data_IF_035276569940
#
_entry.id   IF_035276569940
#
_cell.length_a   1.000
_cell.length_b   1.000
_cell.length_c   1.000
_cell.angle_alpha   90.00
_cell.angle_beta   90.00
_cell.angle_gamma   90.00
#
_symmetry.space_group_name_H-M   'P 1'
#
loop_
_entity.id
_entity.type
_entity.pdbx_description
1 polymer ?
#
# COMPACT_ATOMS: atom_id res chain seq x y z
N UNK A 1 32.40 -4.75 -33.60
CA UNK A 1 31.87 -4.21 -32.51
C UNK A 1 33.50 -3.57 -31.65
N UNK A 2 33.54 -2.87 -31.47
CA UNK A 2 34.43 -1.32 -30.86
C UNK A 2 34.76 -1.75 -29.49
N UNK A 3 36.11 -2.28 -29.47
CA UNK A 3 36.48 -2.09 -28.32
C UNK A 3 36.82 -0.93 -26.85
N UNK A 4 35.82 0.25 -26.91
CA UNK A 4 36.05 1.64 -26.91
C UNK A 4 34.90 2.02 -25.53
N UNK A 5 34.14 1.31 -25.37
CA UNK A 5 33.23 1.08 -24.13
C UNK A 5 34.19 0.69 -22.43
N UNK A 6 35.57 0.27 -22.64
CA UNK A 6 35.84 -0.06 -21.45
C UNK A 6 36.71 1.05 -20.62
N UNK A 7 36.24 1.42 -20.04
CA UNK A 7 37.05 2.63 -19.16
C UNK A 7 38.44 2.60 -19.33
N UNK A 8 40.04 3.62 -19.19
CA UNK A 8 40.52 3.69 -18.87
C UNK A 8 40.68 2.43 -17.56
N UNK A 9 41.76 1.28 -18.20
CA UNK A 9 42.17 0.49 -17.27
C UNK A 9 42.55 0.43 -16.13
N UNK A 10 43.80 1.82 -16.25
CA UNK A 10 44.20 2.12 -15.69
C UNK A 10 43.68 2.46 -14.17
N UNK A 11 42.55 2.87 -14.36
CA UNK A 11 41.38 3.14 -13.14
C UNK A 11 40.71 2.41 -12.48
N UNK A 12 40.52 1.12 -13.47
CA UNK A 12 39.88 -0.19 -12.51
C UNK A 12 40.81 -0.89 -11.99
N UNK A 13 41.99 -0.68 -12.05
CA UNK A 13 43.09 -1.37 -10.99
C UNK A 13 43.54 -0.72 -9.92
N UNK A 14 43.84 0.69 -10.16
CA UNK A 14 43.82 1.85 -8.82
C UNK A 14 42.35 1.28 -7.69
N UNK A 15 41.55 1.35 -8.18
CA UNK A 15 40.37 1.29 -7.47
C UNK A 15 40.04 0.08 -6.98
N UNK A 16 40.72 -1.53 -7.10
CA UNK A 16 40.83 -2.73 -6.46
C UNK A 16 40.56 -2.87 -5.23
N UNK A 17 42.09 -2.35 -4.27
CA UNK A 17 42.11 -2.47 -3.02
C UNK A 17 40.67 -1.83 -2.00
N UNK A 18 39.78 -1.29 -3.12
CA UNK A 18 38.56 -0.21 -2.50
C UNK A 18 37.44 -1.16 -2.12
N UNK A 19 37.33 -2.20 -2.83
CA UNK A 19 36.59 -3.42 -2.81
C UNK A 19 35.82 -3.58 -1.71
N UNK A 20 36.51 -3.98 -0.53
CA UNK A 20 36.33 -4.56 0.37
C UNK A 20 35.51 -3.94 1.06
N UNK A 21 36.10 -2.54 1.20
CA UNK A 21 35.17 -1.31 2.30
C UNK A 21 33.80 -0.36 1.37
N UNK A 22 34.08 -0.96 -0.24
CA UNK A 22 32.66 -0.50 -0.83
C UNK A 22 31.48 -1.57 -0.82
N UNK A 23 32.07 -2.70 -0.40
CA UNK A 23 31.42 -4.19 -0.13
C UNK A 23 30.45 -4.22 0.66
N UNK A 24 31.48 -3.73 1.99
CA UNK A 24 31.00 -4.31 3.41
C UNK A 24 30.14 -2.44 3.57
N UNK A 25 30.25 -1.74 2.95
CA UNK A 25 29.40 -0.48 3.39
C UNK A 25 27.82 -0.50 2.08
N UNK A 26 27.92 -1.27 0.94
CA UNK A 26 26.97 -1.56 0.44
C UNK A 26 26.16 -2.70 1.01
N UNK A 27 26.45 -3.56 1.77
CA UNK A 27 25.83 -4.79 2.24
C UNK A 27 25.56 -4.00 3.97
N UNK A 28 26.27 -3.21 4.59
CA UNK A 28 25.34 -3.01 5.70
C UNK A 28 24.04 -1.33 4.97
N UNK A 29 24.28 -0.85 3.89
CA UNK A 29 23.28 0.05 3.77
C UNK A 29 22.10 -0.33 3.50
N UNK A 30 22.43 -1.26 2.53
CA UNK A 30 21.25 -2.31 1.92
C UNK A 30 20.68 -3.53 3.10
N UNK A 31 21.27 -4.01 3.82
CA UNK A 31 20.52 -4.54 4.80
C UNK A 31 20.14 -3.83 5.44
N UNK A 32 20.60 -2.81 6.33
CA UNK A 32 19.41 -1.72 7.22
C UNK A 32 18.16 -1.49 6.50
N UNK A 33 18.26 -0.84 4.84
CA UNK A 33 17.37 -0.63 4.12
C UNK A 33 16.11 -1.86 4.19
N UNK A 34 16.56 -2.68 3.84
CA UNK A 34 15.28 -3.75 3.38
C UNK A 34 15.25 -4.69 4.86
N UNK A 35 16.21 -5.17 5.72
CA UNK A 35 15.73 -5.98 6.55
C UNK A 35 14.92 -5.10 7.50
N UNK A 36 15.18 -4.19 7.78
CA UNK A 36 14.54 -3.06 9.25
C UNK A 36 13.78 -2.02 9.04
N UNK A 37 14.24 -1.17 7.70
CA UNK A 37 13.68 0.12 8.04
C UNK A 37 12.26 0.25 7.07
N UNK A 38 12.35 -0.22 5.89
CA UNK A 38 11.34 -0.76 5.23
C UNK A 38 10.34 -1.79 5.90
N UNK A 39 10.26 -2.83 6.29
CA UNK A 39 9.38 -3.39 6.95
C UNK A 39 9.07 -3.23 8.50
N UNK A 40 9.79 -2.17 9.01
CA UNK A 40 9.40 -1.26 10.32
C UNK A 40 8.58 -0.60 9.87
N UNK A 41 8.66 0.57 8.55
CA UNK A 41 7.71 1.73 8.22
C UNK A 41 6.53 0.71 7.80
N UNK A 42 6.43 -0.57 7.08
CA UNK A 42 5.27 -1.11 6.95
C UNK A 42 4.47 -1.47 7.97
N UNK A 43 4.82 -2.24 9.26
CA UNK A 43 4.28 -2.48 10.12
C UNK A 43 3.86 -0.99 10.89
N UNK A 44 4.68 -0.04 11.33
CA UNK A 44 4.05 0.94 12.13
C UNK A 44 2.49 1.58 11.31
N UNK A 45 3.04 1.67 10.48
CA UNK A 45 1.43 2.57 9.85
C UNK A 45 0.05 1.18 10.31
N UNK A 46 0.34 -0.21 10.08
CA UNK A 46 -0.80 -0.74 10.47
C UNK A 46 -1.18 -0.86 12.08
N UNK A 47 0.03 -0.69 12.98
CA UNK A 47 0.44 -1.00 14.79
C UNK A 47 -0.30 0.33 15.06
N UNK A 48 0.61 1.41 14.96
CA UNK A 48 -0.23 2.85 15.08
C UNK A 48 -0.94 3.34 14.84
N UNK A 49 -2.16 3.73 15.70
CA UNK A 49 -3.55 4.23 15.51
C UNK A 49 -3.41 6.23 15.76
N UNK A 50 -3.03 6.42 15.13
CA UNK A 50 -2.90 7.97 14.98
C UNK A 50 -2.93 8.56 13.82
N UNK A 51 -3.67 9.82 14.19
CA UNK A 51 -3.31 10.72 12.50
C UNK A 51 -1.73 10.71 11.96
N UNK A 52 -0.74 10.72 12.68
CA UNK A 52 0.87 10.78 12.49
C UNK A 52 1.02 9.58 11.95
N UNK A 53 0.42 8.69 12.32
CA UNK A 53 0.95 7.37 11.43
C UNK A 53 1.49 7.18 10.10
N UNK A 54 0.50 8.35 9.02
CA UNK A 54 1.16 8.57 7.52
C UNK A 54 2.77 8.96 7.72
N UNK A 55 2.76 9.95 8.20
CA UNK A 55 4.05 11.28 8.73
C UNK A 55 5.48 9.69 8.68
N UNK A 56 4.73 9.21 10.16
CA UNK A 56 5.85 8.11 10.56
C UNK A 56 5.97 7.08 9.36
N UNK A 57 4.92 6.23 8.79
CA UNK A 57 5.45 5.98 7.85
C UNK A 57 5.93 6.30 6.63
N UNK A 58 6.24 7.32 6.11
CA UNK A 58 6.63 8.30 4.82
C UNK A 58 8.36 8.90 5.34
N UNK A 59 7.77 8.94 6.14
CA UNK A 59 9.54 9.78 6.97
C UNK A 59 10.58 8.24 6.91
N UNK A 60 9.81 7.28 7.69
CA UNK A 60 10.58 5.74 7.63
C UNK A 60 11.19 5.56 6.33
N UNK A 61 10.17 5.44 5.21
CA UNK A 61 10.61 5.05 3.84
C UNK A 61 11.16 5.72 3.18
N UNK A 62 11.43 7.16 3.56
CA UNK A 62 12.28 8.21 2.92
C UNK A 62 13.58 7.48 3.18
N UNK A 63 13.53 7.61 4.48
CA UNK A 63 15.06 7.10 5.21
C UNK A 63 15.62 5.96 4.20
N UNK A 64 14.82 4.61 4.07
CA UNK A 64 15.17 3.84 3.77
C UNK A 64 15.70 3.57 2.39
N UNK A 65 15.12 4.56 1.59
CA UNK A 65 14.62 5.15 0.44
C UNK A 65 16.50 5.37 -0.07
N UNK A 66 16.80 6.83 1.07
CA UNK A 66 18.16 7.32 0.80
C UNK A 66 19.31 6.26 1.00
N UNK A 67 19.16 5.20 2.26
CA UNK A 67 19.77 4.42 2.24
C UNK A 67 19.76 3.10 0.91
N UNK A 68 19.20 2.82 0.61
CA UNK A 68 18.71 2.18 -0.66
C UNK A 68 19.55 2.78 -2.01
N UNK A 69 19.16 3.81 -1.67
CA UNK A 69 20.62 4.83 -3.19
C UNK A 69 21.97 4.97 -2.65
N UNK A 70 22.08 5.36 -1.82
CA UNK A 70 23.36 4.70 -1.43
C UNK A 70 24.30 3.40 -1.46
N UNK A 71 23.62 2.75 -0.86
CA UNK A 71 24.34 1.07 -0.94
C UNK A 71 24.24 0.77 -2.41
N UNK A 72 23.06 1.12 -3.55
CA UNK A 72 23.04 0.74 -4.67
C UNK A 72 24.55 1.64 -5.30
N UNK A 73 24.76 3.05 -5.12
CA UNK A 73 26.17 3.57 -5.85
C UNK A 73 27.16 2.85 -5.31
N UNK A 74 27.08 2.25 -4.09
CA UNK A 74 28.19 1.32 -3.32
C UNK A 74 28.40 0.48 -4.38
N UNK A 75 27.16 -0.31 -4.87
CA UNK A 75 26.89 -1.72 -5.31
C UNK A 75 27.71 -1.21 -6.69
N UNK A 76 26.96 -0.55 -7.37
CA UNK A 76 27.16 0.02 -8.97
C UNK A 76 28.96 0.21 -9.19
N UNK A 77 29.42 0.88 -8.07
CA UNK A 77 30.77 1.14 -8.01
C UNK A 77 31.82 -0.27 -8.12
N UNK A 78 31.57 -1.10 -7.03
CA UNK A 78 32.11 -1.86 -7.41
C UNK A 78 31.82 -3.00 -8.01
N UNK A 79 30.65 -2.92 -8.48
CA UNK A 79 29.88 -3.96 -9.68
C UNK A 79 30.81 -3.68 -11.06
N UNK A 80 31.14 -2.87 -11.06
CA UNK A 80 31.96 -2.19 -12.80
C UNK A 80 33.57 -2.34 -12.39
N UNK A 81 34.29 -2.53 -10.90
CA UNK A 81 35.37 -3.21 -10.64
C UNK A 81 35.96 -4.38 -10.87
N UNK A 82 34.81 -4.98 -10.60
CA UNK A 82 34.76 -6.54 -10.66
C UNK A 82 33.92 -7.39 -11.78
N UNK A 83 33.53 -6.05 -13.19
CA UNK A 83 33.08 -6.57 -14.22
C UNK A 83 31.64 -7.60 -13.95
N UNK A 84 31.03 -7.41 -12.85
CA UNK A 84 29.82 -8.09 -12.64
C UNK A 84 28.32 -7.15 -12.04
N UNK A 85 28.16 -6.50 -12.66
CA UNK A 85 27.50 -5.14 -13.07
C UNK A 85 26.20 -5.99 -13.76
N UNK A 86 26.52 -7.05 -15.13
CA UNK A 86 25.32 -7.89 -15.85
C UNK A 86 25.07 -9.27 -15.70
N UNK A 87 26.31 -9.91 -15.00
CA UNK A 87 26.74 -11.20 -15.14
C UNK A 87 26.06 -11.50 -14.24
N UNK A 88 25.91 -11.35 -13.15
CA UNK A 88 25.40 -12.17 -11.73
C UNK A 88 23.72 -12.17 -11.60
N UNK A 89 23.44 -13.03 -10.68
CA UNK A 89 21.83 -12.84 -9.96
C UNK A 89 21.51 -11.92 -9.44
N UNK A 90 22.85 -11.58 -8.00
CA UNK A 90 22.34 -10.89 -7.29
C UNK A 90 22.37 -8.73 -7.59
N UNK A 91 23.42 -9.15 -8.90
CA UNK A 91 23.45 -7.55 -9.33
C UNK A 91 22.19 -7.47 -10.26
N UNK A 92 21.44 -8.27 -11.03
CA UNK A 92 20.53 -7.92 -11.73
C UNK A 92 19.37 -8.07 -11.28
N UNK A 93 19.24 -8.85 -9.89
CA UNK A 93 17.99 -9.11 -9.65
C UNK A 93 17.71 -7.74 -8.27
N UNK A 94 18.93 -7.38 -7.69
CA UNK A 94 19.03 -6.06 -6.74
C UNK A 94 18.48 -4.59 -7.79
N UNK A 95 19.36 -4.75 -8.92
CA UNK A 95 19.43 -3.41 -9.92
C UNK A 95 18.02 -3.56 -10.52
N UNK A 96 17.07 -4.38 -10.69
CA UNK A 96 15.63 -4.58 -10.80
C UNK A 96 14.54 -4.05 -9.46
N UNK A 97 15.06 -4.43 -8.79
CA UNK A 97 14.20 -4.89 -7.27
C UNK A 97 14.39 -3.00 -7.22
N UNK A 98 15.39 -2.47 -7.05
CA UNK A 98 15.92 -0.93 -6.46
C UNK A 98 15.19 -0.20 -7.49
N UNK A 99 15.20 -0.16 -8.76
CA UNK A 99 14.40 0.16 -9.76
C UNK A 99 13.10 -0.09 -9.76
N UNK A 100 12.28 -0.55 -9.52
CA UNK A 100 10.86 -1.37 -9.32
C UNK A 100 10.16 -0.60 -7.81
N UNK A 101 11.29 -0.41 -7.08
CA UNK A 101 11.00 0.28 -5.58
C UNK A 101 11.32 1.49 -5.63
N UNK A 102 11.70 2.31 -6.74
CA UNK A 102 11.68 3.68 -6.82
C UNK A 102 10.21 4.13 -7.30
N UNK A 103 8.68 2.89 -7.56
CA UNK A 103 7.80 3.50 -7.77
C UNK A 103 7.02 3.70 -7.03
N UNK A 104 7.30 3.03 -5.92
CA UNK A 104 6.51 2.82 -4.56
C UNK A 104 6.16 4.22 -4.13
N UNK A 105 6.75 5.25 -4.09
CA UNK A 105 6.08 6.26 -3.37
C UNK A 105 4.78 7.15 -4.06
N UNK A 106 5.00 6.79 -5.63
CA UNK A 106 3.75 7.61 -6.72
C UNK A 106 3.38 6.71 -6.40
N UNK A 107 2.94 5.55 -6.60
CA UNK A 107 1.85 4.35 -5.95
C UNK A 107 1.20 4.67 -4.41
N UNK A 108 2.60 4.63 -3.55
CA UNK A 108 1.88 5.74 -2.62
C UNK A 108 1.25 6.38 -2.64
N UNK A 109 1.31 7.84 -3.31
CA UNK A 109 0.42 9.08 -3.24
C UNK A 109 -0.48 9.00 -3.92
N UNK A 110 -0.73 8.00 -5.07
CA UNK A 110 -1.84 7.73 -5.67
C UNK A 110 -3.28 7.17 -4.61
N UNK A 111 -2.45 6.11 -4.23
CA UNK A 111 -3.45 5.37 -3.05
C UNK A 111 -3.71 6.08 -2.17
N UNK A 112 -2.60 6.68 -1.41
CA UNK A 112 -2.98 8.03 -0.56
C UNK A 112 -4.15 9.01 -0.66
N UNK A 113 -4.36 9.88 -1.92
CA UNK A 113 -4.78 10.95 -2.35
C UNK A 113 -6.40 10.17 -2.48
N UNK A 114 -6.64 9.08 -2.98
CA UNK A 114 -7.81 8.49 -3.10
C UNK A 114 -8.76 7.87 -2.14
N UNK A 115 -7.58 7.42 -1.39
CA UNK A 115 -8.06 7.17 0.19
C UNK A 115 -8.59 8.15 0.88
N UNK A 116 -7.91 9.39 0.96
CA UNK A 116 -8.37 10.70 1.72
C UNK A 116 -9.97 11.26 0.70
N UNK A 117 -10.06 10.71 -0.30
CA UNK A 117 -11.19 10.96 -1.19
C UNK A 117 -12.34 9.89 -0.86
N UNK A 118 -12.07 8.97 -1.00
CA UNK A 118 -13.02 7.75 -0.57
C UNK A 118 -13.28 6.82 0.79
N UNK A 119 -12.27 6.63 1.56
CA UNK A 119 -12.12 6.21 2.89
C UNK A 119 -12.27 4.85 2.59
N UNK A 120 -11.94 4.37 1.45
CA UNK A 120 -12.09 2.79 1.87
C UNK A 120 -10.86 2.56 0.97
N UNK A 121 -10.16 1.36 1.02
CA UNK A 121 -9.69 0.69 0.15
C UNK A 121 -10.04 0.34 -1.32
N UNK A 122 -9.20 0.93 -1.76
CA UNK A 122 -9.19 0.74 -3.66
C UNK A 122 -8.41 -0.14 -3.92
N UNK A 123 -8.50 -0.25 -5.30
CA UNK A 123 -7.73 -1.49 -6.33
C UNK A 123 -6.30 -0.99 -6.19
N UNK A 124 -5.83 0.48 -6.41
CA UNK A 124 -4.81 0.82 -5.59
C UNK A 124 -3.78 0.81 -4.85
N UNK A 125 -5.11 0.78 -3.37
CA UNK A 125 -4.35 0.12 -2.00
C UNK A 125 -4.07 -0.89 -2.10
N UNK A 126 -4.54 -2.17 -2.88
CA UNK A 126 -4.43 -3.27 -2.74
C UNK A 126 -2.89 -3.58 -3.76
N UNK A 127 -2.45 -2.91 -4.39
CA UNK A 127 -1.80 -2.95 -5.28
C UNK A 127 -0.37 -2.21 -5.02
N UNK A 128 -0.61 -0.89 -4.38
CA UNK A 128 0.44 -0.75 -3.45
C UNK A 128 1.07 -1.39 -2.06
N UNK A 129 0.37 -1.76 -1.92
CA UNK A 129 0.75 -2.92 -0.28
C UNK A 129 1.00 -4.13 -0.38
N UNK A 130 0.59 -4.83 -1.97
CA UNK A 130 1.24 -6.22 -2.35
C UNK A 130 2.34 -5.84 -2.90
N UNK A 131 2.33 -4.91 -3.93
CA UNK A 131 3.39 -4.55 -4.66
C UNK A 131 4.57 -4.77 -3.83
N UNK A 132 4.18 -3.41 -2.81
CA UNK A 132 5.63 -3.31 -1.58
C UNK A 132 5.97 -4.51 -1.01
N UNK A 133 4.76 -5.57 -0.67
CA UNK A 133 5.52 -6.70 0.19
C UNK A 133 6.20 -7.46 -0.54
N UNK A 134 6.41 -7.65 -1.79
CA UNK A 134 6.61 -8.73 -2.85
C UNK A 134 8.08 -7.88 -2.98
N UNK A 135 8.21 -6.44 -3.27
CA UNK A 135 9.39 -5.89 -3.60
C UNK A 135 10.32 -6.46 -2.27
N UNK A 136 9.84 -5.77 -0.94
CA UNK A 136 10.82 -5.94 0.40
C UNK A 136 10.79 -7.35 0.26
N UNK A 137 10.21 -8.35 0.08
CA UNK A 137 10.85 -9.89 0.16
C UNK A 137 11.61 -10.63 -1.12
N UNK A 138 11.39 -10.15 -2.04
CA UNK A 138 12.73 -10.01 -3.21
C UNK A 138 14.20 -9.09 -2.78
N UNK A 139 14.11 -7.86 -1.98
CA UNK A 139 15.36 -7.26 -1.80
C UNK A 139 15.77 -7.95 -0.46
N UNK A 140 15.25 -8.65 0.62
CA UNK A 140 15.04 -9.56 1.73
C UNK A 140 16.17 -10.93 1.28
N UNK A 141 15.38 -11.85 0.25
CA UNK A 141 16.37 -12.63 -0.91
C UNK A 141 17.17 -12.17 -1.48
N UNK A 142 17.50 -11.25 -2.62
CA UNK A 142 18.36 -10.77 -2.84
C UNK A 142 19.59 -10.33 -1.88
N UNK A 143 19.68 -9.88 -0.98
CA UNK A 143 20.62 -9.51 0.25
C UNK A 143 21.32 -11.16 0.79
N UNK A 144 20.37 -12.00 0.78
CA UNK A 144 21.11 -13.06 1.19
C UNK A 144 21.81 -13.75 0.21
N UNK A 145 21.63 -13.73 -1.33
CA UNK A 145 22.61 -13.51 -2.67
C UNK A 145 23.52 -13.24 -2.00
N UNK A 146 23.63 -11.58 -1.96
CA UNK A 146 25.22 -11.02 -2.00
C UNK A 146 25.71 -11.65 -0.81
N UNK A 147 25.12 -11.87 0.24
CA UNK A 147 26.30 -12.33 1.47
C UNK A 147 26.83 -13.56 0.89
N UNK A 148 25.87 -14.45 0.34
CA UNK A 148 26.52 -15.48 -0.54
C UNK A 148 27.52 -15.07 -1.00
N UNK A 149 27.25 -14.58 -2.28
CA UNK A 149 28.56 -13.72 -3.37
C UNK A 149 29.23 -13.37 -2.30
N UNK A 150 29.71 -13.00 -1.06
CA UNK A 150 30.82 -12.20 -0.94
C UNK A 150 31.04 -13.34 0.19
N UNK A 151 31.37 -14.73 0.41
CA UNK A 151 31.51 -15.41 1.19
C UNK A 151 32.91 -15.66 1.16
N UNK A 152 33.73 -15.97 0.16
CA UNK A 152 34.87 -15.80 -0.34
C UNK A 152 36.12 -14.45 -0.74
N UNK A 153 34.87 -13.72 -0.44
CA UNK A 153 35.80 -12.21 -0.13
C UNK A 153 36.17 -11.82 0.69
N UNK A 154 36.95 -11.28 1.23
CA UNK A 154 37.98 -10.38 2.05
C UNK A 154 36.95 -9.27 2.79
N UNK A 155 36.05 -8.73 2.15
CA UNK A 155 34.59 -8.33 3.00
C UNK A 155 34.11 -9.11 3.24
N UNK A 156 33.78 -10.31 3.53
CA UNK A 156 32.95 -11.37 4.31
C UNK A 156 32.97 -10.97 5.73
N UNK A 157 31.59 -11.18 6.54
CA UNK A 157 31.38 -10.82 7.79
C UNK A 157 30.73 -12.41 8.48
N UNK A 158 31.18 -13.11 8.90
CA UNK A 158 30.44 -14.32 9.90
C UNK A 158 29.42 -13.76 10.52
N UNK A 159 29.72 -12.35 11.16
CA UNK A 159 29.18 -11.99 12.37
C UNK A 159 27.91 -11.25 11.81
N UNK A 160 28.60 -10.78 10.30
CA UNK A 160 27.64 -9.90 9.71
C UNK A 160 26.26 -10.55 8.78
N UNK A 161 26.91 -12.15 8.24
CA UNK A 161 25.91 -12.84 7.92
C UNK A 161 25.06 -13.81 8.86
N UNK A 162 25.17 -13.69 10.25
CA UNK A 162 24.45 -14.35 11.38
C UNK A 162 23.53 -13.30 11.91
N UNK A 163 23.79 -11.78 11.78
CA UNK A 163 23.18 -10.70 11.98
C UNK A 163 22.31 -10.51 11.16
N UNK A 164 22.56 -10.44 9.58
CA UNK A 164 21.22 -10.52 8.48
C UNK A 164 20.56 -11.53 8.93
N UNK A 165 20.33 -12.74 9.21
CA UNK A 165 19.74 -13.95 9.01
C UNK A 165 19.37 -13.41 10.44
N UNK A 166 19.81 -13.35 11.49
CA UNK A 166 18.91 -13.44 12.71
C UNK A 166 17.55 -12.21 12.67
N UNK A 167 18.07 -10.76 12.17
CA UNK A 167 17.34 -9.74 11.66
C UNK A 167 16.29 -10.05 10.80
N UNK A 168 16.59 -10.45 9.50
CA UNK A 168 15.52 -11.36 8.63
C UNK A 168 14.48 -12.07 8.85
N UNK A 169 14.61 -13.20 9.97
CA UNK A 169 14.35 -13.91 10.41
C UNK A 169 12.71 -13.16 11.31
N UNK A 170 13.41 -12.29 12.23
CA UNK A 170 12.87 -11.33 13.65
C UNK A 170 11.40 -10.59 12.72
N UNK A 171 12.24 -9.93 11.60
CA UNK A 171 10.95 -9.45 11.10
C UNK A 171 10.12 -10.19 10.00
N UNK A 172 9.97 -11.19 9.44
CA UNK A 172 9.47 -12.15 9.02
C UNK A 172 8.92 -12.30 9.86
N UNK A 173 9.47 -13.07 11.06
CA UNK A 173 7.91 -13.84 12.51
C UNK A 173 7.37 -12.64 13.06
N UNK A 174 8.02 -11.18 13.09
CA UNK A 174 7.06 -10.29 13.62
C UNK A 174 5.74 -9.50 12.35
N UNK A 175 5.87 -9.71 10.92
CA UNK A 175 5.26 -9.70 9.81
C UNK A 175 3.99 -10.65 10.04
N UNK A 176 3.96 -11.81 10.12
CA UNK A 176 3.63 -13.05 9.75
C UNK A 176 2.87 -13.23 11.01
N UNK A 177 3.09 -13.61 12.18
CA UNK A 177 2.38 -12.90 13.34
C UNK A 177 1.26 -11.94 13.25
N UNK A 178 1.47 -10.94 12.99
CA UNK A 178 0.19 -9.44 12.53
C UNK A 178 -0.51 -9.64 11.88
N UNK A 179 -0.07 -10.73 10.61
CA UNK A 179 -1.12 -10.81 9.73
C UNK A 179 -1.99 -11.72 10.62
N UNK A 180 -1.05 -13.06 11.13
CA UNK A 180 -1.83 -14.07 11.46
C UNK A 180 -3.14 -13.63 12.57
N UNK A 181 -2.39 -12.51 13.65
CA UNK A 181 -3.43 -11.49 14.90
C UNK A 181 -4.45 -11.32 14.40
N UNK A 182 -4.22 -10.26 12.75
CA UNK A 182 -5.11 -9.60 12.37
C UNK A 182 -6.22 -10.75 11.81
N UNK A 183 -6.01 -11.80 11.80
CA UNK A 183 -7.03 -12.96 10.84
C UNK A 183 -7.42 -13.50 11.99
N UNK A 184 -6.95 -13.61 13.24
CA UNK A 184 -7.72 -14.44 14.28
C UNK A 184 -8.59 -13.51 15.13
N UNK A 185 -8.48 -12.28 14.91
CA UNK A 185 -9.43 -11.31 15.51
C UNK A 185 -10.69 -11.07 14.73
N UNK A 186 -10.96 -11.03 13.05
CA UNK A 186 -12.17 -10.87 12.34
C UNK A 186 -12.38 -12.45 11.78
N UNK A 187 -11.41 -13.48 12.82
CA UNK A 187 -12.45 -14.91 12.15
C UNK A 187 -13.28 -14.60 13.72
N UNK A 188 -12.39 -14.35 14.70
CA UNK A 188 -13.55 -14.18 16.18
C UNK A 188 -14.77 -13.30 16.45
N UNK A 189 -14.35 -12.18 16.28
CA UNK A 189 -15.52 -11.56 15.23
C UNK A 189 -16.42 -12.34 14.54
N UNK A 190 -16.17 -13.13 13.61
CA UNK A 190 -17.13 -13.50 12.66
C UNK A 190 -17.53 -14.85 13.51
N UNK A 191 -17.00 -15.46 13.93
CA UNK A 191 -17.72 -16.45 15.12
C UNK A 191 -18.45 -16.50 16.16
N UNK A 192 -18.63 -15.14 16.50
CA UNK A 192 -19.50 -14.61 17.15
C UNK A 192 -20.93 -14.67 16.08
N UNK A 193 -21.22 -14.92 14.93
CA UNK A 193 -22.26 -15.05 14.39
C UNK A 193 -22.49 -16.53 13.85
N UNK A 194 -21.78 -17.19 14.03
CA UNK A 194 -22.73 -18.58 14.58
C UNK A 194 -22.53 -19.35 12.73
N UNK A 195 -21.24 -20.20 12.30
CA UNK A 195 -21.84 -21.12 11.40
C UNK A 195 -20.21 -21.95 10.98
N UNK A 196 -20.05 -23.22 11.63
CA UNK A 196 -19.05 -23.93 11.36
C UNK A 196 -18.32 -24.84 9.95
N UNK A 197 -19.79 -24.98 8.89
CA UNK A 197 -19.32 -25.00 7.69
C UNK A 197 -18.99 -24.16 6.54
N UNK A 198 -19.38 -22.83 6.46
CA UNK A 198 -19.54 -21.19 6.46
C UNK A 198 -17.90 -21.59 6.53
N UNK A 199 -17.36 -21.39 8.09
CA UNK A 199 -15.97 -20.95 8.17
C UNK A 199 -14.70 -21.73 7.34
N UNK A 200 -14.89 -23.32 6.68
CA UNK A 200 -14.37 -23.32 5.37
C UNK A 200 -14.54 -23.14 4.80
N UNK A 201 -15.43 -22.43 3.84
CA UNK A 201 -15.78 -21.91 2.57
C UNK A 201 -15.27 -20.49 2.66
N UNK A 202 -14.94 -19.98 4.27
CA UNK A 202 -14.54 -18.71 4.39
C UNK A 202 -13.18 -18.32 4.25
N UNK A 203 -12.21 -19.30 4.53
CA UNK A 203 -11.13 -19.22 4.34
C UNK A 203 -10.56 -19.36 3.22
N UNK A 204 -11.33 -20.22 2.05
CA UNK A 204 -11.31 -19.98 0.29
C UNK A 204 -11.85 -18.56 -0.06
N UNK A 205 -12.81 -18.17 0.54
CA UNK A 205 -12.97 -16.59 0.53
C UNK A 205 -12.33 -15.58 0.90
N UNK A 206 -11.43 -15.76 2.03
CA UNK A 206 -10.31 -15.20 2.17
C UNK A 206 -8.87 -14.87 1.41
N UNK A 207 -9.29 -15.74 0.60
CA UNK A 207 -8.63 -16.10 -0.84
C UNK A 207 -8.96 -15.08 -1.93
N UNK A 208 -10.20 -15.33 -2.06
CA UNK A 208 -11.03 -15.16 -3.26
C UNK A 208 -11.43 -13.64 -2.59
N UNK A 209 -11.08 -13.01 -1.69
CA UNK A 209 -11.71 -11.36 -1.02
C UNK A 209 -10.95 -10.51 -1.64
N UNK A 210 -9.46 -10.66 -2.30
CA UNK A 210 -8.81 -10.21 -2.73
C UNK A 210 -9.43 -9.43 -4.05
N UNK A 211 -9.57 -10.37 -4.71
CA UNK A 211 -10.55 -10.36 -6.41
C UNK A 211 -11.99 -9.63 -5.42
N UNK A 212 -12.75 -9.81 -4.86
CA UNK A 212 -13.77 -9.07 -4.31
C UNK A 212 -14.17 -7.95 -3.99
N UNK A 213 -12.95 -7.49 -3.45
CA UNK A 213 -12.49 -5.88 -3.17
C UNK A 213 -12.17 -5.32 -4.47
N UNK A 214 -11.55 -6.04 -5.29
CA UNK A 214 -11.65 -5.65 -6.92
C UNK A 214 -12.88 -5.24 -7.28
N UNK A 215 -13.98 -6.26 -7.28
CA UNK A 215 -15.08 -5.77 -8.56
C UNK A 215 -15.75 -5.05 -7.46
N UNK A 216 -16.35 -4.91 -6.31
CA UNK A 216 -16.82 -4.42 -5.18
C UNK A 216 -16.63 -2.92 -5.30
N UNK A 217 -15.66 -2.37 -5.73
CA UNK A 217 -15.06 -0.98 -5.36
C UNK A 217 -15.96 0.19 -6.69
N UNK A 218 -17.16 -0.17 -7.07
CA UNK A 218 -17.63 0.51 -7.70
C UNK A 218 -18.74 1.52 -6.68
N UNK A 219 -17.83 2.06 -6.34
CA UNK A 219 -18.34 3.63 -5.91
C UNK A 219 -20.03 3.92 -5.13
N UNK A 220 -19.89 3.83 -4.01
CA UNK A 220 -20.52 4.47 -2.75
C UNK A 220 -20.01 5.29 -1.95
N UNK A 221 -19.80 6.45 -1.84
CA UNK A 221 -19.52 7.54 -0.90
C UNK A 221 -20.01 7.57 0.09
N UNK A 222 -20.23 6.95 1.50
CA UNK A 222 -20.47 7.17 2.71
C UNK A 222 -20.42 8.31 2.88
N UNK A 223 -19.58 9.17 3.14
CA UNK A 223 -19.18 10.45 3.54
C UNK A 223 -19.40 11.50 2.62
N UNK A 224 -20.02 11.00 1.30
CA UNK A 224 -20.36 12.24 0.57
C UNK A 224 -22.31 12.13 1.09
N UNK A 225 -22.62 10.88 1.63
CA UNK A 225 -24.15 10.69 1.77
C UNK A 225 -24.18 11.14 3.23
N UNK A 226 -22.89 10.71 4.14
CA UNK A 226 -23.34 11.58 5.13
C UNK A 226 -23.59 13.16 5.56
N UNK A 227 -22.31 13.65 4.63
CA UNK A 227 -22.57 14.96 4.08
C UNK A 227 -23.96 15.86 3.96
N UNK A 228 -24.47 14.69 2.88
CA UNK A 228 -25.68 14.89 2.06
C UNK A 228 -27.01 15.04 3.04
N UNK A 229 -26.65 13.75 3.97
CA UNK A 229 -27.83 13.79 5.18
C UNK A 229 -27.53 14.62 6.37
N UNK A 230 -26.28 14.86 6.35
CA UNK A 230 -26.59 15.95 7.77
C UNK A 230 -27.03 17.55 7.53
N UNK A 231 -26.65 17.55 5.64
CA UNK A 231 -27.03 18.58 4.75
C UNK A 231 -29.09 19.05 4.69
N UNK A 232 -29.41 17.88 4.73
CA UNK A 232 -30.67 17.64 4.94
C UNK A 232 -31.50 17.08 6.00
N UNK A 233 -30.66 16.82 6.91
CA UNK A 233 -31.03 16.40 8.22
C UNK A 233 -31.76 17.31 9.22
N UNK A 234 -31.85 19.02 9.56
CA UNK A 234 -32.17 20.24 9.91
C UNK A 234 -33.52 20.48 8.88
N UNK A 235 -33.89 19.94 7.53
CA UNK A 235 -35.09 20.36 7.25
C UNK A 235 -36.06 18.68 7.04
N UNK A 236 -35.62 17.34 7.29
CA UNK A 236 -35.78 16.25 7.57
C UNK A 236 -36.59 16.71 9.11
N UNK A 237 -35.65 16.46 10.44
CA UNK A 237 -35.99 17.13 11.18
C UNK A 237 -37.18 18.03 11.88
N UNK A 238 -37.08 19.23 10.79
CA UNK A 238 -38.33 20.64 11.67
C UNK A 238 -39.32 20.85 10.80
N UNK A 239 -39.35 19.27 9.64
CA UNK A 239 -40.58 19.98 8.72
C UNK A 239 -40.86 20.63 8.02
N UNK A 240 -39.98 21.54 7.58
CA UNK A 240 -40.29 22.94 7.08
C UNK A 240 -40.20 22.73 5.53
N UNK A 241 -41.02 23.75 4.99
CA UNK A 241 -40.97 23.69 3.48
C UNK A 241 -40.12 23.26 2.80
N UNK A 242 -40.31 22.32 2.31
CA UNK A 242 -38.90 21.64 1.25
C UNK A 242 -39.16 22.55 -0.18
N UNK A 243 -38.19 22.96 -0.83
CA UNK A 243 -38.14 23.62 -1.89
C UNK A 243 -38.22 22.42 -3.27
N UNK A 244 -38.27 21.21 -2.83
CA UNK A 244 -38.24 20.06 -4.15
C UNK A 244 -39.18 20.63 -5.51
N UNK A 245 -40.46 21.46 -4.58
CA UNK A 245 -41.33 21.68 -6.14
C UNK A 245 -41.36 22.46 -6.87
N UNK A 246 -40.01 23.52 -6.19
CA UNK A 246 -39.92 24.64 -7.04
C UNK A 246 -38.66 24.23 -7.68
N UNK A 247 -37.73 23.55 -6.98
CA UNK A 247 -36.80 23.42 -7.97
C UNK A 247 -37.01 22.17 -9.05
N UNK A 248 -38.20 21.23 -9.17
CA UNK A 248 -38.34 20.80 -10.22
C UNK A 248 -39.28 22.00 -10.93
N UNK A 249 -40.34 22.85 -10.72
CA UNK A 249 -41.09 23.26 -11.89
C UNK A 249 -40.07 24.44 -12.50
N UNK A 250 -38.77 24.94 -11.64
CA UNK A 250 -37.47 25.38 -12.55
C UNK A 250 -36.44 24.61 -13.23
N UNK A 251 -36.63 23.15 -13.78
CA UNK A 251 -35.78 22.74 -14.41
C UNK A 251 -36.96 22.22 -15.80
N UNK A 252 -36.52 22.87 -16.83
CA UNK A 252 -37.37 21.97 -18.08
C UNK A 252 -36.89 20.75 -18.83
N UNK A 253 -35.92 20.24 -17.97
CA UNK A 253 -36.09 18.36 -17.76
C UNK A 253 -37.65 17.91 -17.59
N UNK A 254 -38.30 18.33 -16.57
CA UNK A 254 -39.26 17.92 -16.34
C UNK A 254 -41.14 19.01 -16.63
N UNK A 255 -40.66 19.62 -17.39
CA UNK A 255 -41.87 20.07 -18.66
C UNK A 255 -42.68 19.18 -18.48
N UNK A 256 -42.36 18.04 -18.97
CA UNK A 256 -43.80 17.02 -19.34
C UNK A 256 -44.60 16.80 -18.30
N UNK A 257 -44.11 16.75 -16.88
CA UNK A 257 -44.82 16.57 -15.52
C UNK A 257 -45.30 17.84 -14.75
N UNK A 258 -45.36 19.00 -15.56
CA UNK A 258 -45.32 20.18 -14.54
C UNK A 258 -46.86 20.49 -14.24
N UNK A 259 -47.89 20.12 -15.34
CA UNK A 259 -49.08 20.05 -15.08
C UNK A 259 -49.82 19.20 -13.78
N UNK A 260 -49.23 18.06 -13.86
CA UNK A 260 -49.46 16.65 -13.18
C UNK A 260 -49.02 16.99 -11.38
N UNK A 261 -47.83 18.25 -11.80
CA UNK A 261 -46.86 17.92 -9.92
C UNK A 261 -48.00 18.43 -8.71
N UNK A 262 -48.93 19.23 -9.40
CA UNK A 262 -50.06 19.55 -8.29
C UNK A 262 -50.53 18.95 -7.52
N UNK A 263 -51.38 17.69 -8.08
CA UNK A 263 -51.97 17.05 -8.74
C UNK A 263 -51.19 15.58 -7.60
N UNK A 264 -49.83 15.10 -8.16
CA UNK A 264 -49.02 14.14 -7.20
C UNK A 264 -48.86 14.97 -5.46
N UNK A 265 -48.76 16.03 -5.31
CA UNK A 265 -48.93 16.28 -3.92
C UNK A 265 -49.92 15.84 -3.07
N UNK A 266 -51.50 15.65 -3.36
CA UNK A 266 -52.65 14.89 -2.73
C UNK A 266 -51.70 14.03 -1.71
N UNK A 267 -52.08 14.28 -0.56
CA UNK A 267 -51.85 13.39 0.80
C UNK A 267 -52.82 11.88 0.31
N UNK A 268 -53.87 11.81 0.02
CA UNK A 268 -55.08 10.80 -0.24
C UNK A 268 -54.23 10.24 -1.25
N UNK A 269 -53.51 10.16 -2.34
CA UNK A 269 -52.60 9.07 -3.34
C UNK A 269 -51.96 8.16 -2.78
N UNK A 270 -51.29 8.91 -1.08
CA UNK A 270 -50.01 7.63 -0.25
C UNK A 270 -51.19 7.06 0.41
N UNK A 271 -50.19 5.84 0.63
CA UNK A 271 -50.68 4.37 1.68
C UNK A 271 -50.49 5.69 3.03
N UNK A 272 -51.17 4.92 3.79
CA UNK A 272 -51.14 5.07 4.88
C UNK A 272 -51.66 5.89 6.28
N UNK A 273 -51.35 6.72 6.76
CA UNK A 273 -51.74 8.40 7.63
C UNK A 273 -50.97 9.36 6.90
N UNK A 274 -51.01 8.99 5.65
CA UNK A 274 -50.39 10.05 5.04
C UNK A 274 -51.66 11.75 5.08
N UNK A 275 -52.47 11.37 4.87
CA UNK A 275 -53.94 12.62 4.80
C UNK A 275 -54.14 12.87 5.96
N UNK A 276 -54.04 11.85 7.15
CA UNK A 276 -54.01 12.31 8.95
C UNK A 276 -53.09 13.18 9.03
N UNK A 277 -51.85 12.97 8.75
CA UNK A 277 -50.35 13.93 9.02
C UNK A 277 -50.41 15.52 8.51
N UNK A 278 -51.07 15.63 7.20
CA UNK A 278 -50.48 16.76 6.70
C UNK A 278 -52.23 17.64 6.97
N UNK A 279 -53.10 17.51 7.16
CA UNK A 279 -54.64 18.27 8.32
C UNK A 279 -54.28 19.02 9.26
N UNK A 280 -52.97 18.50 10.10
CA UNK A 280 -53.23 19.37 11.61
C UNK A 280 -51.82 20.58 11.39
#
# INVERSE_FOLDING_TARGET
MSIQSLGNPNIIYEDLPKVPSLAKAHGSLMGLAFVVIFPIGAVLIRVVRTKNAIWIHTTCQFVGWVLMIGGLACGIKMGKILDRLHNNTHTILGTVVVALMLLQPFLGYIHHRRYLSTQKRTVWTHFHVWYGRVLILLGIVNGGLGLKLSSDSPAYSRAGTIGYSVLAGIMGAVVIGLVILGGVKTVRQKKSDGTDILEMMLLADAICIGPDNVTSGLVVYPKRIAAHVQTELPFMLTGKLNDLVSRIKRNQFFEPIWDDLDGMLNAELYTDRSAEIVDK
#
